data_IF_982528066390
#
_entry.id   IF_982528066390
#
_cell.length_a   1.000
_cell.length_b   1.000
_cell.length_c   1.000
_cell.angle_alpha   90.00
_cell.angle_beta   90.00
_cell.angle_gamma   90.00
#
_symmetry.space_group_name_H-M   'P 1'
#
loop_
_entity.id
_entity.type
_entity.pdbx_description
1 polymer ?
#
# COMPACT_ATOMS: atom_id res chain seq x y z
N UNK A 1 -47.03 22.45 -2.76
CA UNK A 1 -46.78 21.37 -2.64
C UNK A 1 -44.93 21.41 -2.42
N UNK A 2 -44.44 21.35 -1.39
CA UNK A 2 -43.13 21.19 -0.76
C UNK A 2 -42.80 19.55 -0.31
N UNK A 3 -42.09 18.75 -0.84
CA UNK A 3 -41.68 17.60 -0.60
C UNK A 3 -41.39 17.36 0.49
N UNK A 4 -42.24 16.46 1.56
CA UNK A 4 -41.46 16.03 2.65
C UNK A 4 -40.82 15.32 2.30
N UNK A 5 -39.38 15.30 3.38
CA UNK A 5 -38.23 14.66 3.01
C UNK A 5 -38.61 13.25 3.94
N UNK A 6 -38.52 11.68 3.09
CA UNK A 6 -39.11 11.00 4.04
C UNK A 6 -38.19 10.10 5.23
N UNK A 7 -38.47 10.54 6.32
CA UNK A 7 -37.67 10.11 7.28
C UNK A 7 -38.05 8.40 8.00
N UNK A 8 -36.96 7.72 7.41
CA UNK A 8 -37.08 6.45 7.51
C UNK A 8 -36.71 6.04 8.26
N UNK A 9 -37.02 6.35 9.71
CA UNK A 9 -36.78 5.34 10.80
C UNK A 9 -37.80 4.39 11.13
N UNK A 10 -37.27 3.10 10.26
CA UNK A 10 -38.47 2.05 10.26
C UNK A 10 -38.15 0.95 12.09
N UNK A 11 -37.36 1.46 12.10
CA UNK A 11 -36.58 0.51 13.54
C UNK A 11 -36.70 1.80 14.97
N UNK A 12 -37.25 1.63 15.61
CA UNK A 12 -36.88 2.06 16.95
C UNK A 12 -35.86 2.26 17.60
N UNK A 13 -34.77 3.20 17.79
CA UNK A 13 -33.12 3.30 18.43
C UNK A 13 -32.36 2.65 17.34
N UNK A 14 -32.65 3.20 16.06
CA UNK A 14 -31.24 2.83 15.44
C UNK A 14 -30.88 4.51 14.50
N UNK A 15 -29.67 4.78 14.86
CA UNK A 15 -29.36 6.50 14.57
C UNK A 15 -29.51 6.51 12.87
N UNK A 16 -30.40 7.49 12.02
CA UNK A 16 -30.72 7.73 11.05
C UNK A 16 -29.35 7.84 10.58
N UNK A 17 -29.73 7.84 8.99
CA UNK A 17 -28.47 7.79 8.32
C UNK A 17 -28.17 9.33 7.98
N UNK A 18 -28.55 10.28 8.50
CA UNK A 18 -28.40 11.80 8.26
C UNK A 18 -27.02 11.96 9.60
N UNK A 19 -27.61 11.29 10.99
CA UNK A 19 -27.23 11.81 12.10
C UNK A 19 -25.87 10.79 12.19
N UNK A 20 -26.04 9.51 11.72
CA UNK A 20 -24.66 8.94 11.51
C UNK A 20 -23.58 9.76 10.84
N UNK A 21 -23.97 10.25 9.83
CA UNK A 21 -23.14 11.21 8.92
C UNK A 21 -22.85 12.15 9.44
N UNK A 22 -23.51 13.07 9.97
CA UNK A 22 -23.17 14.46 11.06
C UNK A 22 -22.65 13.91 12.13
N UNK A 23 -22.54 12.71 12.63
CA UNK A 23 -21.34 12.57 13.56
C UNK A 23 -20.26 12.12 13.11
N UNK A 24 -20.12 11.40 12.02
CA UNK A 24 -18.58 11.03 11.03
C UNK A 24 -18.32 12.16 10.22
N UNK A 25 -18.75 13.71 10.11
CA UNK A 25 -18.32 14.87 9.62
C UNK A 25 -17.59 15.63 10.93
N UNK A 26 -18.32 15.14 11.87
CA UNK A 26 -17.48 15.71 13.27
C UNK A 26 -16.23 15.10 14.01
N UNK A 27 -15.09 15.61 13.08
CA UNK A 27 -14.11 15.00 13.61
C UNK A 27 -13.33 15.97 15.25
N UNK A 28 -13.34 15.23 16.13
CA UNK A 28 -13.17 15.35 17.21
C UNK A 28 -11.71 15.79 17.27
N UNK A 29 -11.42 16.74 18.65
CA UNK A 29 -10.15 17.58 19.22
C UNK A 29 -9.41 16.63 18.65
N UNK A 30 -9.20 15.22 19.36
CA UNK A 30 -8.70 14.38 19.65
C UNK A 30 -8.06 13.72 18.01
N UNK A 31 -8.89 13.39 16.98
CA UNK A 31 -8.74 13.22 15.83
C UNK A 31 -7.90 13.96 15.03
N UNK A 32 -8.25 15.03 14.77
CA UNK A 32 -7.30 16.14 14.19
C UNK A 32 -6.04 16.48 14.79
N UNK A 33 -5.78 15.91 16.33
CA UNK A 33 -4.41 15.67 17.16
C UNK A 33 -3.55 14.98 16.19
N UNK A 34 -4.35 13.51 16.65
CA UNK A 34 -3.30 12.38 15.45
C UNK A 34 -3.10 12.52 14.22
N UNK A 35 -4.06 13.05 14.27
CA UNK A 35 -4.16 13.18 12.02
C UNK A 35 -2.78 14.43 11.96
N UNK A 36 -3.12 15.17 12.46
CA UNK A 36 -1.61 16.67 12.62
C UNK A 36 -0.26 15.59 13.12
N UNK A 37 -0.46 15.21 14.05
CA UNK A 37 1.00 14.60 14.39
C UNK A 37 1.81 13.02 13.28
N UNK A 38 0.84 12.72 13.26
CA UNK A 38 0.95 11.82 11.75
C UNK A 38 1.32 12.47 10.40
N UNK A 39 1.34 13.49 10.20
CA UNK A 39 1.34 14.04 9.09
C UNK A 39 2.83 14.85 9.40
N UNK A 40 2.94 15.57 10.53
CA UNK A 40 3.92 15.89 11.24
C UNK A 40 5.34 14.92 11.21
N UNK A 41 5.02 13.66 11.82
CA UNK A 41 6.11 12.81 12.18
C UNK A 41 6.58 11.89 10.35
N UNK A 42 5.28 11.90 9.21
CA UNK A 42 5.52 11.40 8.02
C UNK A 42 6.42 12.76 7.16
N UNK A 43 6.28 14.03 7.37
CA UNK A 43 6.96 14.75 6.89
C UNK A 43 8.21 15.11 7.49
N UNK A 44 8.36 15.05 8.78
CA UNK A 44 9.49 15.40 9.38
C UNK A 44 10.38 14.23 8.74
N UNK A 45 10.38 12.80 9.27
CA UNK A 45 10.94 11.82 8.37
C UNK A 45 11.31 11.84 6.42
N UNK A 46 10.58 12.42 5.95
CA UNK A 46 10.65 12.77 4.82
C UNK A 46 11.76 13.74 4.75
N UNK A 47 11.63 15.12 5.24
CA UNK A 47 12.62 16.33 5.20
C UNK A 47 14.20 15.99 5.51
N UNK A 48 13.84 15.06 6.67
CA UNK A 48 15.01 14.78 7.21
C UNK A 48 16.13 14.44 6.47
N UNK A 49 15.21 12.85 5.49
CA UNK A 49 16.14 12.20 4.87
C UNK A 49 15.98 13.00 3.64
N UNK A 50 15.49 13.82 3.02
CA UNK A 50 15.53 14.29 1.77
C UNK A 50 16.29 15.64 1.63
N UNK A 51 16.62 16.53 3.10
CA UNK A 51 17.15 17.32 2.28
C UNK A 51 18.93 18.08 3.80
N UNK A 52 18.69 16.58 4.85
CA UNK A 52 19.40 16.76 5.56
C UNK A 52 20.60 15.12 5.43
N UNK A 53 20.17 14.56 5.10
CA UNK A 53 21.04 12.80 4.60
C UNK A 53 20.65 12.58 3.31
N UNK A 54 21.01 13.71 2.36
CA UNK A 54 21.16 14.04 1.02
C UNK A 54 22.13 12.87 0.98
N UNK A 55 21.76 12.15 -0.10
CA UNK A 55 22.29 10.66 -0.71
C UNK A 55 23.42 11.23 -1.80
N UNK A 56 24.65 11.17 -1.46
CA UNK A 56 25.90 11.87 -2.55
C UNK A 56 25.87 11.09 -3.79
N UNK A 57 24.85 10.15 -4.23
CA UNK A 57 24.60 8.88 -5.68
C UNK A 57 23.28 8.77 -5.61
N UNK A 58 23.22 8.27 -7.26
CA UNK A 58 21.53 7.57 -7.36
C UNK A 58 21.76 6.87 -6.90
N UNK A 59 22.79 5.64 -6.76
CA UNK A 59 22.66 4.50 -6.04
C UNK A 59 22.73 4.17 -4.53
N UNK A 60 23.34 5.69 -4.22
CA UNK A 60 22.99 5.18 -2.13
C UNK A 60 21.47 5.70 -2.12
N UNK A 61 20.75 6.80 -3.00
CA UNK A 61 19.49 7.11 -2.92
C UNK A 61 18.68 5.83 -3.55
N UNK A 62 18.59 5.05 -4.41
CA UNK A 62 17.87 3.72 -5.02
C UNK A 62 17.85 2.43 -4.64
N UNK A 63 18.81 2.65 -4.25
CA UNK A 63 19.76 1.25 -3.44
C UNK A 63 19.55 1.10 -1.84
N UNK A 64 19.83 2.46 -1.47
CA UNK A 64 20.49 2.11 0.43
C UNK A 64 21.46 1.97 0.51
N UNK A 65 22.15 2.18 -0.64
CA UNK A 65 24.00 1.82 -0.45
C UNK A 65 24.27 0.09 -0.87
N UNK A 66 22.94 -0.73 -0.47
CA UNK A 66 23.11 -2.16 -0.66
C UNK A 66 23.73 -2.59 0.68
N UNK A 67 23.72 -1.64 1.57
CA UNK A 67 23.98 -2.04 3.39
C UNK A 67 22.91 -1.98 3.91
N UNK A 68 21.99 -2.21 3.48
CA UNK A 68 20.30 -2.09 4.14
C UNK A 68 20.21 -3.31 4.70
N UNK A 69 19.77 -3.97 6.23
CA UNK A 69 19.36 -4.92 7.03
C UNK A 69 18.10 -5.17 6.24
N UNK A 70 18.01 -6.46 6.33
CA UNK A 70 16.79 -7.34 5.63
C UNK A 70 15.73 -7.16 6.41
N UNK A 71 15.85 -6.23 7.49
CA UNK A 71 14.64 -6.28 8.09
C UNK A 71 13.37 -4.84 7.92
N UNK A 72 14.30 -3.47 7.56
CA UNK A 72 13.87 -2.71 6.67
C UNK A 72 13.15 -2.58 5.53
N UNK A 73 13.96 -3.81 4.93
CA UNK A 73 14.21 -3.62 3.64
C UNK A 73 12.30 -4.64 3.62
N UNK A 74 12.61 -5.71 4.14
CA UNK A 74 11.07 -6.69 4.41
C UNK A 74 9.90 -5.48 4.66
N UNK A 75 10.31 -4.90 5.86
CA UNK A 75 8.89 -3.76 6.66
C UNK A 75 8.33 -2.43 5.49
N UNK A 76 9.45 -2.04 4.89
CA UNK A 76 9.02 -1.69 3.69
C UNK A 76 8.23 -1.90 2.47
N UNK A 77 8.61 -3.51 2.19
CA UNK A 77 8.20 -4.15 1.35
C UNK A 77 6.26 -4.20 1.46
N UNK A 78 6.14 -4.81 2.71
CA UNK A 78 4.72 -5.03 3.43
C UNK A 78 3.89 -3.24 3.42
N UNK A 79 4.65 -2.81 3.79
CA UNK A 79 4.08 -1.22 3.87
C UNK A 79 3.59 -0.59 2.73
N UNK A 80 4.30 -1.31 1.29
CA UNK A 80 4.16 -1.28 0.35
C UNK A 80 2.92 -1.95 -0.48
N UNK A 81 2.60 -3.26 -0.26
CA UNK A 81 1.64 -4.06 -0.57
C UNK A 81 0.19 -3.61 0.45
N UNK A 82 0.39 -3.32 1.30
CA UNK A 82 -0.84 -2.79 2.49
C UNK A 82 -1.31 -1.55 1.08
N UNK A 83 -2.98 -1.63 0.71
CA UNK A 83 -3.26 -0.35 0.37
C UNK A 83 -4.63 -0.19 0.77
N UNK A 84 -5.31 1.13 0.91
CA UNK A 84 -6.29 1.56 1.76
C UNK A 84 -7.59 0.44 0.60
N UNK A 85 -7.56 -0.23 -0.19
CA UNK A 85 -8.24 -1.03 -1.11
C UNK A 85 -8.88 -2.37 -0.31
N UNK A 86 -7.52 -2.59 -0.17
CA UNK A 86 -6.94 -3.82 0.60
C UNK A 86 -8.32 -3.73 2.20
N UNK A 87 -7.38 -2.85 2.77
CA UNK A 87 -7.75 -2.77 4.25
C UNK A 87 -9.18 -2.51 4.29
N UNK A 88 -10.00 -2.10 3.39
CA UNK A 88 -11.33 -1.58 2.94
C UNK A 88 -12.35 -3.05 2.63
N UNK A 89 -11.47 -3.75 1.52
CA UNK A 89 -11.81 -4.66 -0.05
C UNK A 89 -11.76 -6.07 1.24
N UNK A 90 -10.73 -6.39 1.61
CA UNK A 90 -11.10 -7.31 2.64
C UNK A 90 -11.95 -8.00 3.39
N UNK A 91 -12.22 -7.39 4.37
CA UNK A 91 -13.16 -6.92 5.22
C UNK A 91 -14.93 -7.20 4.31
N UNK A 92 -15.32 -6.71 3.61
CA UNK A 92 -16.02 -6.67 2.60
C UNK A 92 -16.30 -8.16 1.86
N UNK A 93 -15.31 -8.62 1.49
CA UNK A 93 -14.58 -9.63 0.50
C UNK A 93 -15.63 -10.82 1.50
N UNK A 94 -15.18 -10.82 2.75
CA UNK A 94 -15.15 -11.91 3.86
C UNK A 94 -16.75 -11.68 4.56
N UNK A 95 -17.07 -10.36 4.03
CA UNK A 95 -18.95 -10.46 4.37
C UNK A 95 -19.40 -11.00 3.67
N UNK A 96 -19.24 -11.02 2.00
CA UNK A 96 -19.68 -11.46 1.23
C UNK A 96 -19.91 -12.75 0.53
N UNK A 97 -18.28 -13.48 1.22
CA UNK A 97 -18.32 -14.67 0.42
C UNK A 97 -17.67 -15.57 1.49
N UNK A 98 -17.18 -15.19 3.02
CA UNK A 98 -17.08 -15.65 3.74
C UNK A 98 -15.82 -17.13 4.16
N UNK A 99 -15.69 -18.42 4.33
CA UNK A 99 -15.22 -19.16 4.52
C UNK A 99 -14.29 -18.99 3.35
N UNK A 100 -15.17 -19.09 2.01
CA UNK A 100 -14.04 -19.19 0.81
C UNK A 100 -12.70 -18.35 0.54
N UNK A 101 -12.42 -17.14 1.13
CA UNK A 101 -11.73 -16.37 1.11
C UNK A 101 -9.96 -16.82 1.97
N UNK A 102 -10.64 -18.05 2.50
CA UNK A 102 -9.18 -18.52 3.13
C UNK A 102 -8.32 -19.49 2.39
N UNK A 103 -9.16 -19.89 1.18
CA UNK A 103 -8.37 -20.35 -0.13
C UNK A 103 -6.95 -19.35 -0.37
N UNK A 104 -7.23 -17.81 -1.07
CA UNK A 104 -6.38 -16.79 -1.35
C UNK A 104 -5.72 -16.82 -0.02
N UNK A 105 -5.76 -16.64 1.16
CA UNK A 105 -4.87 -16.83 2.26
C UNK A 105 -3.87 -18.21 2.24
N UNK A 106 -3.77 -19.19 2.18
CA UNK A 106 -3.30 -20.27 1.75
C UNK A 106 -2.38 -20.31 0.59
N UNK A 107 -3.05 -19.59 -0.59
CA UNK A 107 -2.12 -19.51 -1.79
C UNK A 107 -1.07 -18.08 -1.75
N UNK A 108 -1.48 -17.24 -0.91
CA UNK A 108 -0.27 -15.74 -0.81
C UNK A 108 0.43 -16.35 0.31
N UNK A 109 0.35 -17.63 1.99
CA UNK A 109 1.59 -18.43 1.97
C UNK A 109 2.41 -19.26 1.11
N UNK A 110 1.64 -19.95 0.35
CA UNK A 110 2.31 -20.85 -0.75
C UNK A 110 3.45 -20.07 -1.36
N UNK A 111 3.12 -18.84 -2.11
CA UNK A 111 3.67 -17.61 -2.91
C UNK A 111 4.51 -17.90 -2.12
N UNK A 112 4.65 -16.71 -0.90
CA UNK A 112 5.55 -16.80 -0.21
C UNK A 112 6.47 -17.35 -0.14
N UNK A 113 6.49 -18.47 0.19
CA UNK A 113 7.23 -19.47 0.05
C UNK A 113 8.10 -19.95 -1.35
N UNK A 114 7.71 -19.84 -2.28
CA UNK A 114 8.25 -20.01 -3.54
C UNK A 114 8.81 -18.79 -4.04
N UNK A 115 8.43 -17.75 -3.47
CA UNK A 115 9.09 -16.53 -3.83
C UNK A 115 10.67 -15.97 -2.93
N UNK A 116 10.54 -16.75 -1.77
CA UNK A 116 12.01 -17.26 -1.20
C UNK A 116 12.55 -18.16 -1.51
N UNK A 117 12.58 -19.20 -1.82
CA UNK A 117 13.47 -20.27 -2.81
C UNK A 117 14.23 -20.48 -3.95
N UNK A 118 12.90 -19.46 -4.82
CA UNK A 118 13.29 -19.65 -6.14
C UNK A 118 13.56 -18.11 -7.13
N UNK A 119 12.89 -17.17 -5.96
CA UNK A 119 12.93 -15.83 -7.11
C UNK A 119 14.20 -14.68 -6.31
N UNK A 120 13.71 -14.96 -4.52
CA UNK A 120 15.02 -14.39 -3.72
C UNK A 120 16.22 -14.84 -4.67
N UNK A 121 17.17 -15.85 -4.67
CA UNK A 121 18.31 -16.14 -4.77
C UNK A 121 18.83 -15.37 -6.04
N UNK A 122 17.52 -15.72 -7.58
CA UNK A 122 17.80 -15.32 -8.76
C UNK A 122 18.23 -14.00 -8.67
N UNK A 123 17.35 -13.25 -8.40
CA UNK A 123 17.18 -11.47 -8.06
C UNK A 123 18.76 -11.13 -7.03
N UNK A 124 18.77 -11.54 -6.32
CA UNK A 124 20.54 -11.35 -5.23
C UNK A 124 21.49 -11.39 -6.30
N UNK A 125 21.74 -13.17 -7.11
CA UNK A 125 22.91 -12.95 -7.86
C UNK A 125 23.09 -12.15 -9.00
N UNK A 126 22.19 -11.10 -9.33
CA UNK A 126 22.41 -10.70 -10.97
C UNK A 126 22.39 -9.09 -10.17
N UNK A 127 22.59 -8.63 -9.10
CA UNK A 127 22.59 -6.72 -8.90
C UNK A 127 22.38 -6.02 -9.61
N UNK A 128 20.64 -6.32 -10.12
CA UNK A 128 20.47 -4.98 -11.00
C UNK A 128 19.72 -3.98 -9.88
N UNK A 129 19.33 -2.76 -10.44
CA UNK A 129 18.87 -1.37 -9.64
C UNK A 129 17.61 -1.23 -10.07
N UNK A 130 17.11 -1.97 -11.15
CA UNK A 130 15.43 -2.23 -11.69
C UNK A 130 15.31 -3.83 -11.91
N UNK A 131 13.84 -4.18 -11.51
CA UNK A 131 13.47 -5.26 -11.77
C UNK A 131 13.36 -5.29 -14.02
N UNK A 132 13.23 -4.14 -14.26
CA UNK A 132 13.25 -4.03 -15.77
C UNK A 132 14.27 -4.32 -16.53
N UNK A 133 15.42 -4.03 -15.65
CA UNK A 133 16.57 -4.26 -16.30
C UNK A 133 17.19 -5.82 -16.88
N UNK A 134 16.35 -6.50 -15.46
CA UNK A 134 16.36 -7.89 -15.85
C UNK A 134 15.51 -8.84 -17.50
N UNK A 135 14.58 -7.92 -17.39
CA UNK A 135 13.46 -7.86 -18.51
C UNK A 135 14.46 -7.37 -20.06
N UNK A 136 15.51 -6.35 -20.08
CA UNK A 136 15.92 -5.82 -20.95
C UNK A 136 16.65 -7.31 -21.19
N UNK A 137 17.61 -7.58 -20.45
CA UNK A 137 18.48 -8.75 -20.90
C UNK A 137 17.93 -10.10 -21.02
N UNK A 138 16.93 -10.35 -20.38
CA UNK A 138 16.19 -11.58 -21.29
C UNK A 138 15.36 -11.75 -22.59
N UNK A 139 15.14 -10.09 -22.97
CA UNK A 139 14.02 -9.94 -24.19
C UNK A 139 15.03 -9.03 -25.00
N UNK A 140 14.65 -7.88 -24.57
CA UNK A 140 14.88 -6.46 -25.29
C UNK A 140 14.52 -4.91 -24.75
N UNK A 141 15.56 -3.97 -25.48
CA UNK A 141 15.06 -2.84 -25.15
C UNK A 141 13.37 -2.01 -24.76
N UNK A 142 13.00 -2.99 -26.13
CA UNK A 142 11.54 -1.94 -26.24
C UNK A 142 10.49 -2.91 -24.95
N UNK A 143 10.84 -4.04 -24.59
CA UNK A 143 9.96 -4.74 -23.78
C UNK A 143 10.21 -3.91 -22.59
N UNK A 144 11.15 -3.29 -22.06
CA UNK A 144 11.69 -2.86 -21.35
C UNK A 144 10.92 -1.19 -21.04
N UNK A 145 10.58 -0.61 -22.08
CA UNK A 145 9.80 1.26 -22.38
C UNK A 145 8.48 0.39 -22.31
N UNK A 146 8.12 -0.62 -22.49
CA UNK A 146 6.67 -1.06 -22.32
C UNK A 146 6.18 -1.30 -21.20
N UNK A 147 6.86 -2.09 -20.10
CA UNK A 147 7.31 -2.82 -19.21
C UNK A 147 7.32 -1.36 -18.24
N UNK A 148 7.89 -0.31 -18.35
CA UNK A 148 8.14 1.14 -17.32
C UNK A 148 6.90 1.75 -17.64
N UNK A 149 6.41 2.13 -18.58
CA UNK A 149 4.97 2.61 -19.50
C UNK A 149 3.62 2.22 -18.29
N UNK A 150 3.54 0.92 -18.50
CA UNK A 150 2.57 0.51 -18.03
C UNK A 150 2.61 0.78 -16.28
N UNK A 151 4.02 0.15 -15.81
CA UNK A 151 3.51 0.57 -14.44
C UNK A 151 3.30 1.90 -14.08
N UNK A 152 3.84 2.73 -14.81
CA UNK A 152 4.21 4.37 -14.75
C UNK A 152 2.37 5.18 -15.01
N UNK A 153 1.64 3.90 -16.16
CA UNK A 153 0.12 4.55 -15.92
C UNK A 153 -0.83 3.71 -14.78
N UNK A 154 -0.22 2.91 -14.18
CA UNK A 154 -1.08 2.30 -12.78
C UNK A 154 -1.92 1.07 -13.24
N UNK A 155 -1.18 0.81 -14.40
CA UNK A 155 -1.77 -0.90 -14.73
C UNK A 155 -0.91 -2.30 -13.82
#
# INVERSE_FOLDING_TARGET
MAEEPMRTNWVPGQPTVDEVSSAMQSFGCTDYIVFSAMLVSCGGIGIYFGFIKKSSGADEYLVGGRNMSTFPVSLSLIASFISGISLLGTPTEIYVHGTSYLFIGIGVILLGFAMSTIYLPVFQGLRLTSTYEYLERRFDRKVRLLGSALFSVGI
#
